data_IF_089873894390
#
_entry.id   IF_089873894390
#
_cell.length_a   1.000
_cell.length_b   1.000
_cell.length_c   1.000
_cell.angle_alpha   90.00
_cell.angle_beta   90.00
_cell.angle_gamma   90.00
#
_symmetry.space_group_name_H-M   'P 1'
#
loop_
_entity.id
_entity.type
_entity.pdbx_description
1 polymer ?
#
# COMPACT_ATOMS: atom_id res chain seq x y z
N UNK A 1 -15.97 22.44 1.15
CA UNK A 1 -14.21 22.09 2.53
C UNK A 1 -13.17 21.53 1.33
N UNK A 2 -14.11 19.89 1.06
CA UNK A 2 -13.24 19.32 0.53
C UNK A 2 -12.55 19.21 -0.35
N UNK A 3 -13.44 19.72 -1.70
CA UNK A 3 -12.97 20.67 -2.97
C UNK A 3 -11.81 21.34 -2.65
N UNK A 4 -11.93 22.44 -1.58
CA UNK A 4 -10.95 24.06 -1.13
C UNK A 4 -9.44 22.84 -1.08
N UNK A 5 -9.45 22.03 -0.17
CA UNK A 5 -8.47 21.16 0.28
C UNK A 5 -7.95 20.37 -0.99
N UNK A 6 -8.57 19.77 -1.79
CA UNK A 6 -8.11 18.85 -3.18
C UNK A 6 -7.62 19.87 -3.78
N UNK A 7 -7.92 21.51 -4.14
CA UNK A 7 -7.11 22.13 -5.23
C UNK A 7 -6.24 22.57 -3.95
N UNK A 8 -6.20 23.36 -3.15
CA UNK A 8 -4.73 23.59 -2.51
C UNK A 8 -3.64 23.23 -2.80
N UNK A 9 -4.28 21.01 -2.20
CA UNK A 9 -2.98 20.47 -2.20
C UNK A 9 -2.27 20.09 -3.79
N UNK A 10 -3.59 19.94 -5.11
CA UNK A 10 -3.29 20.14 -6.11
C UNK A 10 -2.41 21.37 -6.55
N UNK A 11 -2.66 22.80 -6.12
CA UNK A 11 -1.59 24.12 -6.35
C UNK A 11 -0.33 23.88 -5.50
N UNK A 12 -0.09 23.20 -4.64
CA UNK A 12 0.75 23.34 -4.15
C UNK A 12 2.11 22.13 -4.87
N UNK A 13 1.24 20.96 -5.19
CA UNK A 13 2.23 19.80 -5.78
C UNK A 13 2.65 20.34 -7.42
N UNK A 14 1.80 21.35 -8.28
CA UNK A 14 2.04 22.30 -9.54
C UNK A 14 3.09 23.02 -8.67
N UNK A 15 3.42 23.87 -7.91
CA UNK A 15 4.06 25.05 -7.38
C UNK A 15 5.39 24.25 -7.50
N UNK A 16 5.42 23.36 -6.51
CA UNK A 16 6.69 22.49 -6.25
C UNK A 16 7.14 21.93 -7.85
N UNK A 17 6.37 21.42 -8.85
CA UNK A 17 6.95 20.76 -10.16
C UNK A 17 7.40 21.99 -10.93
N UNK A 18 6.64 23.42 -10.73
CA UNK A 18 7.18 24.18 -11.47
C UNK A 18 8.20 25.08 -10.68
N UNK A 19 8.83 24.67 -9.28
CA UNK A 19 9.86 25.45 -8.82
C UNK A 19 11.32 24.44 -9.15
N UNK A 20 11.36 23.23 -9.75
CA UNK A 20 12.66 21.97 -9.73
C UNK A 20 11.98 21.37 -11.32
N UNK A 21 12.40 21.34 -12.23
CA UNK A 21 12.46 21.08 -13.78
C UNK A 21 12.79 19.59 -13.35
N UNK A 22 13.71 19.31 -12.71
CA UNK A 22 14.28 18.04 -12.02
C UNK A 22 13.43 17.45 -11.25
N UNK A 23 12.92 17.82 -10.29
CA UNK A 23 11.63 17.03 -9.13
C UNK A 23 10.60 17.03 -10.08
N UNK A 24 10.11 17.86 -11.21
CA UNK A 24 9.05 17.29 -12.06
C UNK A 24 9.47 15.90 -12.75
N UNK A 25 10.88 15.88 -13.42
CA UNK A 25 11.29 14.78 -14.46
C UNK A 25 11.31 13.32 -13.38
N UNK A 26 11.78 13.34 -12.52
CA UNK A 26 12.09 12.67 -11.36
C UNK A 26 10.41 11.87 -10.89
N UNK A 27 9.88 12.86 -10.82
CA UNK A 27 8.42 12.51 -9.96
C UNK A 27 7.51 11.60 -11.18
N UNK A 28 7.73 12.52 -12.65
CA UNK A 28 6.92 11.77 -13.64
C UNK A 28 7.95 10.29 -13.86
N UNK A 29 8.71 10.04 -14.04
CA UNK A 29 9.48 9.07 -14.31
C UNK A 29 9.22 7.88 -12.73
N UNK A 30 9.13 8.07 -11.62
CA UNK A 30 9.24 7.77 -10.90
C UNK A 30 7.66 7.02 -10.58
N UNK A 31 6.48 7.93 -11.32
CA UNK A 31 4.94 7.42 -11.53
C UNK A 31 5.06 6.18 -13.08
N UNK A 32 5.47 7.01 -13.70
CA UNK A 32 5.72 5.97 -14.57
C UNK A 32 6.82 4.84 -14.40
N UNK A 33 7.43 4.36 -13.92
CA UNK A 33 8.02 3.63 -13.46
C UNK A 33 6.63 2.54 -12.32
N UNK A 34 6.53 3.19 -11.57
CA UNK A 34 5.11 1.96 -10.65
C UNK A 34 3.88 2.33 -11.13
N UNK A 35 3.53 3.40 -11.97
CA UNK A 35 2.22 2.22 -13.11
C UNK A 35 2.59 1.00 -13.72
N UNK A 36 3.82 1.54 -14.62
CA UNK A 36 5.00 0.17 -15.75
C UNK A 36 4.58 -1.09 -14.71
N UNK A 37 4.96 -0.80 -13.75
CA UNK A 37 5.37 -2.43 -12.96
C UNK A 37 4.31 -2.52 -12.31
N UNK A 38 3.18 -2.03 -11.87
CA UNK A 38 1.63 -2.42 -11.69
C UNK A 38 0.93 -3.17 -12.63
N UNK A 39 1.47 -2.56 -14.03
CA UNK A 39 0.34 -2.87 -15.04
C UNK A 39 1.20 -4.59 -15.74
N UNK A 40 2.39 -4.40 -15.70
CA UNK A 40 3.27 -5.86 -15.97
C UNK A 40 2.79 -7.03 -14.54
N UNK A 41 2.63 -6.66 -13.62
CA UNK A 41 2.12 -7.22 -12.60
C UNK A 41 0.48 -7.87 -12.16
N UNK A 42 -0.60 -6.64 -13.11
CA UNK A 42 -1.23 -7.07 -13.63
C UNK A 42 -1.44 -7.93 -14.21
N UNK A 43 -1.04 -8.08 -15.45
CA UNK A 43 -0.93 -9.09 -16.80
C UNK A 43 -0.89 -9.98 -16.39
N UNK A 44 0.73 -9.78 -15.60
CA UNK A 44 0.57 -11.99 -15.06
C UNK A 44 -0.08 -12.32 -14.50
N UNK A 45 -1.05 -11.65 -12.87
CA UNK A 45 -1.62 -12.01 -12.12
C UNK A 45 -2.77 -12.63 -13.32
N UNK A 46 -3.52 -11.91 -14.25
CA UNK A 46 -4.75 -12.16 -14.75
C UNK A 46 -4.29 -13.68 -15.67
N UNK A 47 -3.10 -13.43 -16.42
CA UNK A 47 -3.00 -14.23 -17.42
C UNK A 47 -2.65 -15.25 -16.84
N UNK A 48 -1.61 -15.83 -15.38
CA UNK A 48 -0.93 -16.59 -15.26
C UNK A 48 -1.91 -17.48 -14.16
N UNK A 49 -2.76 -16.60 -13.51
CA UNK A 49 -3.04 -17.11 -12.13
C UNK A 49 -4.17 -18.12 -12.90
N UNK A 50 -5.34 -18.19 -14.09
CA UNK A 50 -5.85 -18.84 -14.50
C UNK A 50 -5.59 -20.32 -15.13
N UNK A 51 -4.52 -20.51 -14.97
CA UNK A 51 -3.69 -21.72 -15.44
C UNK A 51 -3.35 -22.64 -14.38
N UNK A 52 -3.56 -22.36 -12.97
CA UNK A 52 -3.71 -22.92 -11.76
C UNK A 52 -5.15 -23.54 -11.60
N UNK A 53 -5.10 -24.78 -10.76
CA UNK A 53 -5.82 -25.45 -9.96
C UNK A 53 -6.63 -24.37 -9.05
N UNK A 54 -7.83 -24.43 -9.09
CA UNK A 54 -8.71 -23.55 -7.72
C UNK A 54 -8.52 -23.44 -6.53
N UNK A 55 -8.01 -24.55 -5.99
CA UNK A 55 -7.39 -24.48 -4.32
C UNK A 55 -6.36 -23.65 -4.17
N UNK A 56 -4.90 -23.98 -5.32
CA UNK A 56 -3.76 -23.35 -5.07
C UNK A 56 -4.02 -21.96 -5.92
N UNK A 57 -4.83 -21.19 -6.46
CA UNK A 57 -4.97 -20.43 -6.98
C UNK A 57 -5.42 -19.05 -5.75
N UNK A 58 -6.42 -19.75 -5.12
CA UNK A 58 -7.42 -19.28 -3.82
C UNK A 58 -6.01 -18.93 -2.90
N UNK A 59 -5.20 -20.05 -2.41
CA UNK A 59 -3.64 -19.72 -1.79
C UNK A 59 -2.83 -18.62 -2.29
N UNK A 60 -2.72 -19.08 -3.40
CA UNK A 60 -1.87 -17.54 -3.77
C UNK A 60 -2.11 -16.47 -3.79
N UNK A 61 -3.69 -16.11 -4.07
CA UNK A 61 -4.51 -14.64 -4.43
C UNK A 61 -4.64 -13.98 -2.93
N UNK A 62 -4.76 -14.84 -1.95
CA UNK A 62 -4.40 -14.31 -0.39
C UNK A 62 -3.49 -14.65 0.30
N UNK A 63 -2.20 -15.22 -0.30
CA UNK A 63 -0.67 -14.96 -0.12
C UNK A 63 -0.21 -13.65 -0.27
N UNK A 64 -0.60 -13.07 -1.72
CA UNK A 64 -0.08 -11.95 -2.15
C UNK A 64 -0.59 -11.07 -2.14
N UNK A 65 -2.12 -10.73 -1.46
CA UNK A 65 -2.92 -9.67 -0.52
C UNK A 65 -2.48 -9.71 0.44
N UNK A 66 -2.09 -10.66 1.27
CA UNK A 66 -1.31 -10.48 2.35
C UNK A 66 0.22 -9.92 2.71
N UNK A 67 1.05 -10.32 2.06
CA UNK A 67 2.30 -9.61 1.55
C UNK A 67 2.00 -8.06 0.83
N UNK A 68 1.15 -8.00 0.68
CA UNK A 68 1.33 -6.48 -0.12
C UNK A 68 0.51 -5.87 1.36
N UNK A 69 -0.05 -5.84 2.23
CA UNK A 69 -0.55 -5.40 3.21
C UNK A 69 0.27 -5.23 4.31
N UNK A 70 1.11 -6.51 4.38
CA UNK A 70 2.30 -6.58 5.23
C UNK A 70 3.47 -5.53 4.20
N UNK A 71 3.75 -5.40 3.51
CA UNK A 71 4.13 -4.60 2.79
C UNK A 71 4.12 -2.84 2.87
N UNK A 72 2.82 -2.53 3.05
CA UNK A 72 2.23 -1.08 3.35
C UNK A 72 2.25 -1.21 4.66
N UNK A 73 2.99 -2.04 5.74
CA UNK A 73 2.68 -1.60 6.80
C UNK A 73 4.44 -1.40 7.64
N UNK A 74 5.39 -1.80 6.86
CA UNK A 74 6.51 -1.76 7.07
C UNK A 74 6.98 -0.66 6.24
N UNK A 75 6.74 -0.52 4.77
CA UNK A 75 7.41 0.11 3.72
C UNK A 75 6.83 1.87 4.11
N UNK A 76 5.94 2.07 4.01
CA UNK A 76 5.53 3.97 4.23
C UNK A 76 6.16 4.13 5.83
N UNK A 77 6.27 3.76 6.61
CA UNK A 77 7.13 4.54 8.50
C UNK A 77 8.03 4.35 8.17
N UNK A 78 8.99 3.52 7.03
CA UNK A 78 10.66 3.55 6.96
C UNK A 78 10.42 4.66 5.88
N UNK A 79 10.04 5.01 5.10
CA UNK A 79 10.33 5.84 3.73
C UNK A 79 9.97 7.22 4.69
N UNK A 80 8.61 7.26 5.37
CA UNK A 80 8.65 8.71 6.17
C UNK A 80 9.59 8.88 7.49
N UNK A 81 9.96 8.22 7.31
CA UNK A 81 10.54 8.12 9.69
C UNK A 81 11.93 9.14 9.44
N UNK A 82 12.27 10.17 8.45
CA UNK A 82 13.67 10.52 8.59
C UNK A 82 13.16 12.53 8.75
N UNK A 83 12.00 12.76 8.08
CA UNK A 83 12.00 14.27 7.94
C UNK A 83 11.09 14.87 9.60
N UNK A 84 12.14 14.69 10.62
CA UNK A 84 11.50 15.88 12.15
C UNK A 84 11.07 17.15 11.32
N UNK A 85 9.93 17.52 10.67
CA UNK A 85 9.83 19.26 10.28
C UNK A 85 8.47 19.10 10.56
N UNK A 86 7.72 18.20 10.84
CA UNK A 86 6.19 18.76 11.40
C UNK A 86 5.78 18.15 12.35
N UNK A 87 5.78 19.07 13.37
CA UNK A 87 5.34 19.19 14.76
C UNK A 87 3.52 19.10 14.62
N UNK A 88 3.24 17.81 15.26
CA UNK A 88 1.61 18.05 15.27
C UNK A 88 1.21 18.71 16.11
N UNK A 89 1.75 19.14 16.97
CA UNK A 89 1.25 20.21 18.13
C UNK A 89 0.87 21.55 18.02
N UNK A 90 1.70 21.71 16.86
CA UNK A 90 0.66 23.53 16.21
C UNK A 90 -0.76 23.31 15.45
N UNK A 91 -1.59 22.07 15.56
CA UNK A 91 -2.59 21.91 14.68
C UNK A 91 -3.71 21.60 15.69
N UNK A 92 -3.47 21.92 17.14
CA UNK A 92 -4.68 21.94 17.92
C UNK A 92 -5.43 22.92 17.99
N UNK A 93 -5.02 23.96 17.04
CA UNK A 93 -5.65 25.14 17.16
C UNK A 93 -6.61 25.13 15.89
N UNK A 94 -7.02 24.19 15.22
CA UNK A 94 -8.45 23.97 14.26
C UNK A 94 -8.79 22.83 14.60
N UNK A 95 -10.13 23.20 14.93
CA UNK A 95 -11.57 22.09 15.09
C UNK A 95 -12.11 21.51 14.26
N UNK A 96 -11.25 20.43 13.62
CA UNK A 96 -11.52 19.42 11.91
C UNK A 96 -11.62 18.57 13.06
N UNK A 97 -13.73 17.50 12.88
CA UNK A 97 -13.57 16.67 13.03
C UNK A 97 -12.81 15.20 12.37
N UNK A 98 -12.20 14.68 13.47
CA UNK A 98 -11.53 13.49 13.26
C UNK A 98 -11.77 12.61 12.15
N UNK A 99 -13.19 12.16 11.94
CA UNK A 99 -13.81 11.49 10.46
C UNK A 99 -13.15 12.27 9.25
N UNK A 100 -13.65 13.26 8.92
CA UNK A 100 -13.22 14.39 8.39
C UNK A 100 -11.66 13.97 7.56
N UNK A 101 -10.49 14.22 8.54
CA UNK A 101 -9.50 13.86 8.95
C UNK A 101 -8.69 12.80 8.34
N UNK A 102 -9.88 11.65 8.74
CA UNK A 102 -9.36 10.52 8.51
C UNK A 102 -9.31 9.84 6.85
N UNK A 103 -10.64 10.55 6.36
CA UNK A 103 -11.21 10.09 5.09
C UNK A 103 -10.25 11.25 4.16
N UNK A 104 -10.45 12.55 4.77
CA UNK A 104 -9.03 13.30 3.99
C UNK A 104 -7.61 12.37 3.80
N UNK A 105 -7.26 11.65 5.46
CA UNK A 105 -6.09 11.31 4.55
C UNK A 105 -5.80 10.08 3.59
N UNK A 106 -7.11 9.01 4.07
CA UNK A 106 -7.30 7.92 2.90
C UNK A 106 -7.40 8.17 1.39
N UNK A 107 -7.91 8.94 1.53
CA UNK A 107 -8.39 9.77 -0.16
C UNK A 107 -7.12 10.47 -0.47
N UNK A 108 -6.34 11.11 0.16
CA UNK A 108 -4.98 11.40 -0.06
C UNK A 108 -3.81 10.73 -0.67
N UNK A 109 -4.18 9.18 -0.08
CA UNK A 109 -3.11 8.39 -0.17
C UNK A 109 -3.44 7.59 -1.37
N UNK A 110 -4.53 7.45 -2.07
CA UNK A 110 -5.17 6.81 -3.20
C UNK A 110 -4.94 8.18 -4.24
N UNK A 111 -4.28 9.85 -3.88
CA UNK A 111 -3.93 10.51 -5.20
C UNK A 111 -2.47 10.30 -5.54
N UNK A 112 -1.86 9.23 -5.10
CA UNK A 112 -0.17 8.83 -4.98
C UNK A 112 -0.66 7.65 -6.18
N UNK A 113 0.69 7.65 -7.26
CA UNK A 113 1.14 7.26 -7.97
C UNK A 113 1.14 5.62 -7.46
N UNK A 114 1.61 4.98 -6.06
CA UNK A 114 1.93 4.02 -5.61
C UNK A 114 0.54 3.58 -4.97
N UNK A 115 -0.13 4.34 -4.37
CA UNK A 115 -1.68 3.86 -3.70
C UNK A 115 -2.47 3.37 -4.79
N UNK A 116 -2.54 4.24 -6.10
CA UNK A 116 -3.15 3.91 -7.85
C UNK A 116 -2.79 2.22 -8.29
N UNK A 117 -1.49 2.24 -7.93
CA UNK A 117 -0.59 1.17 -8.34
C UNK A 117 -1.26 0.06 -7.58
N UNK A 118 -1.28 0.19 -6.02
CA UNK A 118 -1.75 -0.75 -5.21
C UNK A 118 -3.30 -1.18 -5.40
N UNK A 119 -4.01 -0.27 -5.63
CA UNK A 119 -5.27 -0.74 -6.44
C UNK A 119 -5.70 -1.46 -7.11
N UNK A 120 -4.97 -1.09 -8.64
CA UNK A 120 -4.82 -1.59 -9.84
C UNK A 120 -4.06 -3.26 -9.51
N UNK A 121 -3.47 -3.61 -8.69
CA UNK A 121 -2.66 -4.99 -8.84
C UNK A 121 -3.87 -5.62 -7.52
N UNK A 122 -4.48 -5.32 -7.05
CA UNK A 122 -5.38 -5.79 -5.81
C UNK A 122 -6.72 -6.40 -6.57
N UNK A 123 -7.24 -5.02 -7.73
CA UNK A 123 -7.95 -5.30 -8.91
C UNK A 123 -8.05 -6.78 -9.54
N UNK A 124 -6.45 -6.60 -9.96
CA UNK A 124 -5.92 -7.42 -10.84
C UNK A 124 -5.78 -8.55 -10.14
N UNK A 125 -5.92 -9.20 -8.82
CA UNK A 125 -5.92 -10.13 -7.80
C UNK A 125 -7.36 -10.94 -8.47
N UNK A 126 -8.34 -9.85 -7.98
CA UNK A 126 -9.90 -9.85 -8.18
C UNK A 126 -9.68 -10.59 -9.35
N UNK A 127 -9.75 -9.67 -10.31
CA UNK A 127 -9.95 -9.79 -11.93
C UNK A 127 -9.22 -10.95 -12.41
N UNK A 128 -8.45 -11.72 -11.77
CA UNK A 128 -7.80 -12.90 -12.42
C UNK A 128 -9.04 -13.71 -12.57
N UNK A 129 -10.10 -13.45 -11.71
CA UNK A 129 -10.91 -15.01 -11.62
C UNK A 129 -12.17 -14.47 -12.50
N UNK A 130 -12.22 -14.09 -13.56
CA UNK A 130 -12.83 -13.95 -14.31
C UNK A 130 -13.50 -14.77 -15.33
N UNK A 131 -12.89 -16.19 -15.35
CA UNK A 131 -13.55 -17.17 -15.79
C UNK A 131 -15.36 -17.62 -14.79
N UNK A 132 -15.08 -17.28 -13.62
CA UNK A 132 -16.02 -17.49 -12.60
C UNK A 132 -16.56 -16.41 -12.08
N UNK A 133 -17.87 -16.05 -11.91
CA UNK A 133 -18.60 -15.23 -11.77
C UNK A 133 -18.71 -14.46 -10.41
N UNK A 134 -19.42 -15.90 -9.95
CA UNK A 134 -19.43 -15.43 -7.87
C UNK A 134 -17.70 -15.21 -7.35
N UNK A 135 -16.88 -16.04 -8.01
CA UNK A 135 -15.55 -15.51 -7.60
C UNK A 135 -15.42 -14.41 -7.83
N UNK A 136 -15.09 -13.83 -9.79
CA UNK A 136 -14.99 -12.38 -9.61
C UNK A 136 -15.42 -11.16 -9.08
N UNK A 137 -17.04 -11.58 -8.81
CA UNK A 137 -17.60 -10.33 -7.63
C UNK A 137 -16.61 -10.35 -6.69
N UNK A 138 -16.65 -11.55 -5.67
CA UNK A 138 -15.86 -11.91 -4.24
C UNK A 138 -14.52 -11.28 -4.60
N UNK A 139 -13.76 -11.83 -5.30
CA UNK A 139 -12.20 -10.84 -5.26
C UNK A 139 -12.32 -9.91 -5.52
N UNK A 140 -12.99 -9.24 -6.49
CA UNK A 140 -12.90 -7.38 -6.91
C UNK A 140 -13.13 -6.74 -5.44
N UNK A 141 -14.77 -7.23 -4.86
CA UNK A 141 -14.92 -6.73 -3.81
C UNK A 141 -14.17 -6.50 -2.50
N UNK A 142 -13.27 -7.81 -2.43
CA UNK A 142 -12.10 -8.15 -1.15
C UNK A 142 -10.80 -7.23 -1.65
N UNK A 143 -10.59 -7.62 -3.34
CA UNK A 143 -9.48 -6.35 -3.39
C UNK A 143 -9.63 -5.34 -3.27
N UNK A 144 -10.65 -4.44 -3.25
CA UNK A 144 -11.38 -2.92 -3.36
C UNK A 144 -10.73 -2.97 -1.73
N UNK A 145 -11.31 -3.87 -1.08
CA UNK A 145 -11.29 -3.66 0.93
C UNK A 145 -9.97 -3.69 1.08
N UNK A 146 -8.97 -4.57 0.32
CA UNK A 146 -7.82 -4.88 0.73
C UNK A 146 -6.87 -3.72 1.11
N UNK A 147 -7.18 -3.18 -0.56
CA UNK A 147 -6.49 -1.93 -0.82
C UNK A 147 -7.09 -0.80 -0.35
N UNK A 148 -8.07 -0.48 0.28
CA UNK A 148 -8.32 0.36 1.22
C UNK A 148 -7.58 0.31 2.40
N UNK A 149 -8.10 -1.07 3.02
CA UNK A 149 -7.53 -0.99 4.39
C UNK A 149 -6.03 -0.85 4.62
N UNK A 150 -5.09 -1.56 3.72
CA UNK A 150 -3.81 -1.65 3.36
C UNK A 150 -3.09 0.15 3.41
N UNK A 151 -3.57 1.02 2.37
CA UNK A 151 -3.45 2.08 2.15
C UNK A 151 -3.64 2.76 3.46
N UNK A 152 -4.82 2.56 3.81
CA UNK A 152 -5.02 3.42 5.08
C UNK A 152 -4.48 3.20 6.32
N UNK A 153 -3.72 1.89 6.61
CA UNK A 153 -3.39 1.51 7.66
C UNK A 153 -1.55 2.07 7.72
N UNK A 154 -1.10 1.62 6.49
CA UNK A 154 -0.15 1.98 5.97
C UNK A 154 0.35 3.79 6.16
N UNK A 155 -0.43 4.60 5.67
CA UNK A 155 -0.26 5.60 5.65
C UNK A 155 -0.77 6.01 7.16
N UNK A 156 -2.01 6.40 7.90
CA UNK A 156 -1.99 6.33 8.78
C UNK A 156 -0.97 5.94 10.29
N UNK A 157 -0.63 4.77 10.20
CA UNK A 157 0.54 4.64 10.85
C UNK A 157 1.72 5.61 10.71
N UNK A 158 2.20 5.53 9.43
CA UNK A 158 3.28 6.35 8.94
C UNK A 158 2.84 8.08 9.62
N UNK A 159 1.82 8.45 9.40
CA UNK A 159 1.81 9.59 10.07
C UNK A 159 1.34 10.22 11.28
N UNK A 160 1.22 8.73 12.48
CA UNK A 160 1.18 8.74 13.70
C UNK A 160 2.68 8.48 14.09
N UNK A 161 3.35 7.48 13.08
CA UNK A 161 5.22 7.68 13.43
C UNK A 161 5.71 9.01 13.27
N UNK A 162 5.58 9.53 12.08
CA UNK A 162 6.16 10.74 12.26
C UNK A 162 5.63 12.10 13.24
N UNK A 163 4.75 11.93 13.59
CA UNK A 163 4.08 12.57 14.83
C UNK A 163 4.59 12.35 15.70
N UNK A 164 4.78 11.30 16.40
CA UNK A 164 5.36 11.03 17.70
C UNK A 164 7.10 10.79 17.47
N UNK A 165 7.85 10.50 16.37
CA UNK A 165 9.33 10.13 16.13
C UNK A 165 9.69 11.79 17.21
N UNK A 166 9.53 12.80 17.08
CA UNK A 166 9.84 14.37 17.81
C UNK A 166 10.90 13.31 19.32
N UNK A 167 10.49 12.55 19.72
CA UNK A 167 11.22 11.79 20.93
C UNK A 167 12.33 10.62 20.75
N UNK A 168 13.55 10.97 20.52
CA UNK A 168 15.06 10.18 20.01
C UNK A 168 15.03 8.36 20.53
N UNK A 169 14.15 8.44 21.43
CA UNK A 169 14.12 7.02 22.36
C UNK A 169 13.15 6.08 21.31
N UNK A 170 11.80 6.78 20.99
CA UNK A 170 11.03 6.62 20.25
C UNK A 170 11.01 5.97 19.05
N UNK A 171 11.81 6.90 18.34
CA UNK A 171 12.43 6.58 16.85
C UNK A 171 13.48 5.66 17.06
N UNK A 172 14.06 5.42 17.56
CA UNK A 172 15.20 4.00 17.63
C UNK A 172 14.52 2.87 18.15
N UNK A 173 13.21 3.07 19.43
CA UNK A 173 12.41 1.62 19.56
C UNK A 173 11.76 1.30 18.03
N UNK A 174 11.13 2.42 17.93
CA UNK A 174 10.17 1.86 16.42
C UNK A 174 11.03 1.43 15.53
N UNK A 175 12.34 2.21 15.02
CA UNK A 175 13.11 1.32 14.13
C UNK A 175 13.49 0.03 14.23
N UNK A 176 13.73 -0.23 15.45
CA UNK A 176 14.09 -1.73 16.20
C UNK A 176 13.01 -2.51 16.05
N UNK A 177 11.63 -2.34 16.39
CA UNK A 177 10.61 -2.87 16.03
C UNK A 177 10.09 -3.32 14.77
N UNK A 178 10.02 -2.10 13.87
CA UNK A 178 10.16 -2.44 12.10
C UNK A 178 11.01 -3.57 11.60
N UNK A 179 12.04 -3.12 12.06
CA UNK A 179 13.77 -3.68 11.82
C UNK A 179 13.38 -5.47 11.82
N UNK A 180 13.02 -5.78 13.13
CA UNK A 180 12.72 -6.86 13.33
C UNK A 180 11.86 -7.68 12.70
N UNK A 181 10.93 -7.80 12.27
CA UNK A 181 10.10 -8.25 11.39
C UNK A 181 10.28 -7.71 9.78
N UNK A 182 11.35 -7.34 9.60
CA UNK A 182 11.60 -7.15 7.71
C UNK A 182 12.69 -7.76 7.93
N UNK A 183 14.25 -7.94 8.73
CA UNK A 183 14.50 -9.12 8.86
C UNK A 183 14.42 -10.17 8.76
N UNK A 184 13.34 -10.82 9.98
CA UNK A 184 12.45 -11.58 9.70
C UNK A 184 11.94 -12.15 8.45
N UNK A 185 11.63 -11.22 7.58
CA UNK A 185 10.94 -11.56 6.61
C UNK A 185 10.96 -12.45 5.13
N UNK A 186 12.58 -12.21 5.08
CA UNK A 186 13.21 -13.51 4.65
C UNK A 186 12.70 -15.26 4.68
N UNK A 187 12.38 -14.89 6.32
CA UNK A 187 12.41 -16.27 6.73
C UNK A 187 10.95 -16.65 6.68
N UNK A 188 10.09 -15.90 7.05
CA UNK A 188 8.63 -15.86 6.82
C UNK A 188 8.01 -15.98 5.45
N UNK A 189 8.74 -15.57 4.51
CA UNK A 189 8.89 -15.36 3.04
C UNK A 189 9.05 -16.96 2.71
N UNK A 190 10.28 -17.48 3.20
CA UNK A 190 10.53 -18.68 2.99
C UNK A 190 9.63 -19.93 3.37
N UNK A 191 9.33 -19.78 4.69
CA UNK A 191 8.04 -20.64 5.62
C UNK A 191 6.91 -20.48 4.75
N UNK A 192 6.86 -19.32 4.62
CA UNK A 192 5.08 -19.25 3.43
C UNK A 192 5.43 -20.22 1.87
N UNK A 193 6.49 -20.27 1.41
CA UNK A 193 6.88 -20.73 0.36
C UNK A 193 6.80 -22.56 0.71
N UNK A 194 7.21 -22.81 1.48
CA UNK A 194 7.49 -24.00 2.01
C UNK A 194 6.48 -24.63 2.59
N UNK A 195 5.47 -24.01 3.46
CA UNK A 195 4.00 -24.19 3.90
C UNK A 195 2.79 -24.34 2.79
N UNK A 196 3.47 -23.58 1.70
CA UNK A 196 2.28 -24.06 0.47
C UNK A 196 2.73 -25.08 -0.59
N UNK A 197 4.13 -25.41 -0.65
CA UNK A 197 4.83 -26.44 -1.20
C UNK A 197 3.79 -27.96 -0.69
N UNK A 198 4.00 -27.54 0.92
CA UNK A 198 3.55 -29.45 1.42
C UNK A 198 1.54 -28.94 1.64
N UNK A 199 1.13 -27.89 1.39
CA UNK A 199 -0.16 -27.87 1.19
C UNK A 199 -0.46 -28.24 -0.11
N UNK A 200 0.09 -27.76 -1.12
CA UNK A 200 0.00 -28.72 -2.66
C UNK A 200 0.33 -30.03 -2.13
N UNK A 201 1.39 -30.44 -1.55
CA UNK A 201 1.34 -31.93 -1.53
C UNK A 201 0.53 -32.95 -0.87
N UNK A 202 -0.30 -32.44 0.15
CA UNK A 202 -1.74 -32.94 0.60
C UNK A 202 -2.71 -33.16 0.17
N UNK A 203 -3.15 -31.96 -0.56
CA UNK A 203 -4.07 -32.11 -1.68
C UNK A 203 -4.30 -33.33 -2.83
N UNK A 204 -5.28 -33.99 -1.91
CA UNK A 204 -5.49 -35.40 -3.54
C UNK A 204 -5.66 -34.85 -4.47
N UNK A 205 -5.04 -35.73 -5.93
CA UNK A 205 -5.04 -35.25 -7.04
C UNK A 205 -6.46 -36.16 -7.86
#
# INVERSE_FOLDING_TARGET
MALTLVRLRWTLTLNQWRRSPFTLVVSVLGALYVLGMAAVAVTLLVTGLPALPDEARGATTVLVAAVVVLAWLVIPPFVTGVDATLDPHSFVLFPVPARTLIAGLVLSAFTTPVGLATLAVLLGLGASWWDRPAALAAGLAGGAFTAVTAVAIGSGLAGLLAAYASRRRVRDVVSVLLFIPLMLGGVALSQAIASFEDFLAIAPQ
#
